data_IF_794166214772
#
_entry.id   IF_794166214772
#
_cell.length_a   1.000
_cell.length_b   1.000
_cell.length_c   1.000
_cell.angle_alpha   90.00
_cell.angle_beta   90.00
_cell.angle_gamma   90.00
#
_symmetry.space_group_name_H-M   'P 1'
#
loop_
_entity.id
_entity.type
_entity.pdbx_description
1 polymer ?
#
# COMPACT_ATOMS: atom_id res chain seq x y z
N UNK A 1 3.45 31.27 6.62
CA UNK A 1 2.35 31.16 5.81
C UNK A 1 2.75 30.25 4.66
N UNK A 2 1.46 29.15 4.49
CA UNK A 2 1.87 28.02 4.24
C UNK A 2 2.17 27.82 2.85
N UNK A 3 2.55 26.66 2.78
CA UNK A 3 3.43 26.70 1.22
C UNK A 3 3.52 25.06 0.64
N UNK A 4 3.45 24.01 1.22
CA UNK A 4 3.37 23.15 1.50
C UNK A 4 2.01 22.02 1.74
N UNK A 5 1.68 20.89 1.30
CA UNK A 5 1.09 19.63 1.99
C UNK A 5 1.70 18.73 1.92
N UNK A 6 1.79 17.76 2.85
CA UNK A 6 2.49 15.95 2.68
C UNK A 6 1.28 15.25 3.05
N UNK A 7 0.91 14.34 2.28
CA UNK A 7 0.30 13.73 2.98
C UNK A 7 0.51 12.00 2.85
N UNK A 8 0.30 11.41 3.51
CA UNK A 8 -0.08 10.16 3.98
C UNK A 8 -0.89 9.38 2.72
N UNK A 9 -1.02 8.35 2.71
CA UNK A 9 -2.10 7.73 1.81
C UNK A 9 -2.77 6.63 2.15
N UNK A 10 -2.07 5.52 2.58
CA UNK A 10 -2.85 4.26 2.86
C UNK A 10 -3.51 4.67 4.26
N UNK A 11 -5.12 4.51 4.59
CA UNK A 11 -5.68 5.07 5.40
C UNK A 11 -6.19 6.42 5.57
N UNK A 12 -5.56 7.23 5.16
CA UNK A 12 -5.77 8.87 4.75
C UNK A 12 -6.40 9.23 3.53
N UNK A 13 -5.76 8.93 2.43
CA UNK A 13 -6.52 9.49 0.53
C UNK A 13 -7.46 8.48 0.67
N UNK A 14 -7.28 7.20 0.94
CA UNK A 14 -8.20 6.46 0.48
C UNK A 14 -8.04 4.86 1.78
N UNK A 15 -9.14 4.29 2.06
CA UNK A 15 -9.25 3.15 3.14
C UNK A 15 -8.99 1.93 1.49
N UNK A 16 -7.53 1.38 1.68
CA UNK A 16 -6.52 0.52 1.10
C UNK A 16 -6.15 -0.41 2.09
N UNK A 17 -6.54 -0.43 3.27
CA UNK A 17 -5.75 -2.24 4.17
C UNK A 17 -6.66 -3.16 3.42
N UNK A 18 -7.64 -3.64 3.64
CA UNK A 18 -8.44 -4.49 2.99
C UNK A 18 -7.81 -5.00 1.61
N UNK A 19 -7.60 -4.17 0.68
CA UNK A 19 -6.97 -4.42 -0.57
C UNK A 19 -5.60 -4.73 -0.77
N UNK A 20 -4.51 -4.02 0.47
CA UNK A 20 -3.55 -4.84 0.43
C UNK A 20 -3.30 -5.71 1.16
N UNK A 21 -4.23 -6.30 2.21
CA UNK A 21 -4.31 -7.91 2.83
C UNK A 21 -4.35 -8.77 1.51
N UNK A 22 -5.56 -8.02 1.00
CA UNK A 22 -6.37 -9.41 -0.07
C UNK A 22 -4.94 -9.59 -1.22
N UNK A 23 -4.08 -8.61 -1.38
CA UNK A 23 -2.72 -8.77 -2.38
C UNK A 23 -1.87 -9.34 -1.46
N UNK A 24 -1.09 -9.16 -0.29
CA UNK A 24 -0.78 -9.98 0.24
C UNK A 24 -0.58 -11.68 0.42
N UNK A 25 -2.11 -12.12 0.64
CA UNK A 25 -2.57 -13.19 0.45
C UNK A 25 -2.57 -14.10 -1.00
N UNK A 26 -2.99 -13.26 -1.70
CA UNK A 26 -2.80 -13.68 -3.30
C UNK A 26 -1.52 -14.14 -3.33
N UNK A 27 -0.06 -13.26 -3.20
CA UNK A 27 0.84 -13.36 -3.50
C UNK A 27 1.30 -14.49 -2.50
N UNK A 28 1.22 -14.70 -1.23
CA UNK A 28 1.65 -15.90 -1.00
C UNK A 28 1.32 -17.26 -1.07
N UNK A 29 -0.15 -17.39 -1.85
CA UNK A 29 -0.77 -18.17 -2.74
C UNK A 29 -0.09 -18.19 -3.96
N UNK A 30 0.76 -17.37 -4.60
CA UNK A 30 1.68 -17.56 -6.06
C UNK A 30 2.86 -18.48 -5.68
N UNK A 31 3.34 -18.34 -4.35
CA UNK A 31 4.48 -18.70 -3.73
C UNK A 31 4.55 -20.10 -2.99
N UNK A 32 3.25 -20.27 -3.53
CA UNK A 32 3.02 -21.58 -2.40
C UNK A 32 3.12 -21.78 -0.92
N UNK A 33 3.13 -20.70 -0.67
CA UNK A 33 3.35 -20.76 0.98
C UNK A 33 1.66 -20.50 1.56
N UNK A 34 2.00 -21.56 2.20
CA UNK A 34 0.30 -21.66 3.39
C UNK A 34 0.12 -20.59 4.41
N UNK A 35 0.61 -19.11 3.99
CA UNK A 35 0.40 -17.88 4.99
C UNK A 35 -0.69 -17.50 4.80
N UNK A 36 -1.66 -16.97 5.34
CA UNK A 36 -2.75 -16.49 5.33
C UNK A 36 -3.26 -15.36 6.72
N UNK A 37 -3.11 -14.23 6.34
CA UNK A 37 -3.25 -12.78 6.99
C UNK A 37 -5.05 -12.98 7.66
N UNK A 38 -5.22 -12.70 8.21
CA UNK A 38 -7.13 -12.73 8.81
C UNK A 38 -6.45 -11.17 9.15
N UNK A 39 -7.83 -10.27 8.78
CA UNK A 39 -7.78 -9.17 9.12
C UNK A 39 -7.82 -8.48 10.36
N UNK A 40 -7.80 -9.53 11.69
CA UNK A 40 -7.00 -9.46 12.52
C UNK A 40 -5.49 -9.51 12.68
N UNK A 41 -5.19 -9.98 12.41
CA UNK A 41 -3.39 -10.65 12.13
C UNK A 41 -3.21 -9.17 11.59
N UNK A 42 -3.87 -8.92 9.72
CA UNK A 42 -3.58 -7.86 9.51
C UNK A 42 -2.95 -6.77 10.51
N UNK A 43 -4.09 -6.23 10.41
CA UNK A 43 -4.24 -5.26 11.70
C UNK A 43 -3.03 -4.99 12.81
N UNK A 44 -2.29 -5.81 13.68
CA UNK A 44 -1.89 -6.19 14.40
C UNK A 44 0.03 -6.06 13.33
N UNK A 45 -0.15 -6.93 12.71
CA UNK A 45 1.10 -6.38 11.07
C UNK A 45 1.15 -5.00 10.69
N UNK A 46 0.62 -4.02 11.08
CA UNK A 46 0.40 -2.56 10.35
C UNK A 46 1.74 -1.69 11.56
N UNK A 47 1.64 -2.70 12.08
CA UNK A 47 2.46 -1.43 13.45
C UNK A 47 4.41 -1.46 12.57
N UNK A 48 4.05 -2.52 12.08
CA UNK A 48 5.37 -2.67 11.34
C UNK A 48 5.48 -1.93 9.64
N UNK A 49 5.62 -0.77 9.61
CA UNK A 49 5.90 -0.03 8.21
C UNK A 49 6.74 -0.40 7.30
N UNK A 50 6.36 -0.57 6.19
CA UNK A 50 6.27 -1.24 5.08
C UNK A 50 6.31 -2.41 4.61
N UNK A 51 6.19 -2.60 3.64
CA UNK A 51 5.49 -4.39 2.74
C UNK A 51 6.75 -4.99 3.20
N UNK A 52 7.94 -5.30 2.75
CA UNK A 52 9.12 -5.98 2.51
C UNK A 52 8.93 -6.68 3.99
N UNK A 53 9.49 -5.28 5.19
CA UNK A 53 9.29 -5.70 6.74
C UNK A 53 8.56 -5.89 7.24
N UNK A 54 7.57 -5.97 7.00
CA UNK A 54 5.57 -6.95 7.60
C UNK A 54 5.85 -7.98 7.55
N UNK A 55 6.51 -8.43 5.83
CA UNK A 55 6.71 -10.01 5.96
C UNK A 55 7.82 -10.47 6.67
N UNK A 56 8.56 -9.55 6.65
CA UNK A 56 10.35 -10.58 7.22
C UNK A 56 9.69 -10.35 8.93
N UNK A 57 9.23 -9.66 9.07
CA UNK A 57 9.20 -9.39 10.90
C UNK A 57 7.57 -10.76 10.93
N UNK A 58 7.16 -10.98 9.86
CA UNK A 58 5.66 -12.43 10.47
C UNK A 58 6.58 -13.46 10.06
N UNK A 59 7.73 -13.92 9.38
CA UNK A 59 8.40 -14.93 8.95
C UNK A 59 9.11 -14.79 10.41
N UNK A 60 10.21 -14.24 10.84
CA UNK A 60 10.44 -14.06 12.29
C UNK A 60 9.67 -14.90 13.64
N UNK A 61 7.96 -14.81 13.53
CA UNK A 61 7.14 -15.49 14.28
C UNK A 61 6.56 -16.23 14.39
N UNK A 62 7.17 -17.64 13.08
CA UNK A 62 6.75 -18.78 12.35
C UNK A 62 7.48 -19.57 13.04
N UNK A 63 8.58 -19.36 14.05
CA UNK A 63 9.75 -20.40 14.27
C UNK A 63 9.67 -21.61 13.40
N UNK A 64 10.82 -20.96 12.34
CA UNK A 64 10.82 -22.08 11.07
C UNK A 64 12.31 -21.78 11.71
N UNK A 65 13.00 -23.45 11.27
CA UNK A 65 14.14 -23.48 11.22
C UNK A 65 15.12 -22.78 10.14
N UNK A 66 15.96 -22.82 10.58
CA UNK A 66 17.77 -21.59 9.98
C UNK A 66 17.53 -21.54 8.57
N UNK A 67 17.43 -23.06 8.26
CA UNK A 67 17.53 -22.96 6.88
C UNK A 67 16.50 -22.56 5.82
N UNK A 68 15.12 -23.03 6.29
CA UNK A 68 13.95 -22.64 6.39
C UNK A 68 13.85 -21.43 6.10
N UNK A 69 14.10 -20.57 7.11
CA UNK A 69 13.98 -19.40 7.69
C UNK A 69 15.10 -18.61 6.76
N UNK A 70 15.89 -18.81 6.04
CA UNK A 70 16.63 -17.99 5.05
C UNK A 70 16.20 -18.23 4.12
N UNK A 71 15.69 -19.55 3.73
CA UNK A 71 15.09 -19.80 1.99
C UNK A 71 13.57 -18.91 1.97
N UNK A 72 12.97 -18.48 3.25
CA UNK A 72 11.64 -17.99 2.48
C UNK A 72 12.26 -16.14 2.73
N UNK A 73 13.02 -15.77 3.88
CA UNK A 73 13.34 -14.61 4.03
C UNK A 73 14.00 -13.77 2.38
N UNK A 74 15.02 -14.80 1.73
CA UNK A 74 15.17 -14.53 0.33
C UNK A 74 14.27 -14.10 -0.47
N UNK A 75 13.04 -14.64 -0.38
CA UNK A 75 11.74 -14.69 -1.67
C UNK A 75 11.17 -13.20 -1.13
N UNK A 76 11.25 -12.79 -0.15
CA UNK A 76 10.49 -11.56 0.47
C UNK A 76 10.36 -9.72 -0.77
N UNK A 77 11.78 -10.16 -1.43
CA UNK A 77 11.45 -8.67 -2.19
C UNK A 77 10.68 -9.39 -3.64
N UNK A 78 11.04 -10.82 -4.09
CA UNK A 78 9.72 -11.18 -5.06
C UNK A 78 8.31 -11.41 -4.53
N UNK A 79 8.28 -11.82 -3.26
CA UNK A 79 6.93 -11.74 -3.20
C UNK A 79 6.61 -10.36 -3.18
N UNK A 80 7.06 -9.84 -2.63
CA UNK A 80 6.49 -7.84 -2.48
C UNK A 80 6.19 -7.66 -3.72
N UNK A 81 7.01 -7.65 -4.89
CA UNK A 81 6.79 -7.31 -5.83
C UNK A 81 5.62 -7.71 -6.79
N UNK A 82 5.66 -9.27 -6.49
CA UNK A 82 3.98 -9.61 -6.95
C UNK A 82 2.59 -9.07 -6.34
N UNK A 83 2.70 -8.98 -4.82
CA UNK A 83 1.71 -8.41 -4.13
C UNK A 83 1.82 -6.86 -4.35
N UNK A 84 2.51 -6.03 -5.31
CA UNK A 84 2.70 -4.40 -5.50
C UNK A 84 1.97 -4.74 -7.00
N UNK A 85 2.21 -5.90 -8.10
CA UNK A 85 1.22 -6.08 -9.16
C UNK A 85 -0.39 -6.67 -8.61
N UNK A 86 -0.50 -7.07 -7.94
CA UNK A 86 -1.65 -7.97 -7.37
C UNK A 86 -2.71 -6.70 -7.06
N UNK A 87 -2.19 -5.76 -5.84
CA UNK A 87 -2.65 -4.66 -5.56
C UNK A 87 -3.17 -3.65 -6.74
N UNK A 88 -2.52 -3.54 -7.60
CA UNK A 88 -2.36 -2.58 -8.84
C UNK A 88 -3.74 -3.36 -9.38
N UNK A 89 -3.89 -4.46 -9.96
CA UNK A 89 -5.12 -5.19 -10.48
C UNK A 89 -6.46 -5.46 -9.57
N UNK A 90 -6.22 -5.13 -8.61
CA UNK A 90 -7.55 -5.26 -7.43
C UNK A 90 -7.88 -3.80 -7.38
N UNK A 91 -7.26 -2.57 -7.40
CA UNK A 91 -7.39 -1.29 -7.87
C UNK A 91 -8.50 -1.24 -8.74
N UNK A 92 -8.00 -1.62 -10.16
CA UNK A 92 -8.47 -1.57 -11.07
C UNK A 92 -9.77 -2.35 -11.23
N UNK A 93 -10.28 -3.07 -10.62
CA UNK A 93 -11.22 -3.98 -10.91
C UNK A 93 -12.10 -3.41 -9.93
N UNK A 94 -11.87 -2.97 -8.71
CA UNK A 94 -12.53 -2.61 -7.42
C UNK A 94 -13.12 -1.24 -6.90
N UNK A 95 -12.34 -0.25 -7.72
CA UNK A 95 -12.51 1.32 -7.82
C UNK A 95 -12.40 1.29 -5.99
N UNK A 96 -11.31 2.25 -5.72
CA UNK A 96 -11.27 2.89 -4.51
C UNK A 96 -11.26 4.10 -4.39
N UNK A 97 -12.29 4.75 -4.16
CA UNK A 97 -12.49 6.02 -4.11
C UNK A 97 -11.21 6.64 -3.22
N UNK A 98 -11.11 8.04 -3.00
CA UNK A 98 -10.51 8.98 -2.22
C UNK A 98 -11.61 8.85 -1.01
N UNK A 99 -11.19 9.16 0.30
CA UNK A 99 -11.85 9.31 1.27
C UNK A 99 -12.69 10.33 1.16
N UNK A 100 -13.80 10.46 1.91
CA UNK A 100 -14.93 12.12 1.41
C UNK A 100 -13.80 12.93 1.86
N UNK A 101 -14.22 14.47 1.28
CA UNK A 101 -13.48 15.58 1.16
C UNK A 101 -12.38 15.55 0.68
N UNK A 102 -11.52 14.39 0.81
CA UNK A 102 -9.52 14.72 0.06
C UNK A 102 -10.01 15.32 -1.37
N UNK A 103 -10.86 14.42 -2.09
CA UNK A 103 -10.65 15.53 -3.47
C UNK A 103 -10.35 17.00 -3.55
N UNK A 104 -11.63 17.44 -2.85
CA UNK A 104 -12.09 18.61 -2.51
C UNK A 104 -10.69 19.34 -2.32
N UNK A 105 -10.30 19.05 -1.13
CA UNK A 105 -8.67 19.58 -0.47
C UNK A 105 -7.57 19.56 -1.06
N UNK A 106 -7.29 18.30 -2.08
CA UNK A 106 -6.43 18.26 -3.18
C UNK A 106 -6.62 19.26 -4.33
N UNK A 107 -7.91 19.70 -4.68
CA UNK A 107 -8.10 20.34 -5.48
C UNK A 107 -7.91 22.29 -5.04
N UNK A 108 -8.51 22.16 -3.90
CA UNK A 108 -8.34 23.57 -3.24
C UNK A 108 -6.58 23.70 -3.02
N UNK A 109 -6.12 23.29 -2.54
CA UNK A 109 -5.16 23.04 -2.14
C UNK A 109 -3.65 23.51 -3.72
N UNK A 110 -4.16 22.61 -4.86
CA UNK A 110 -3.96 23.32 -5.64
C UNK A 110 -3.82 24.49 -6.39
N UNK A 111 -5.35 24.97 -6.94
CA UNK A 111 -6.12 26.06 -6.88
C UNK A 111 -5.16 27.34 -5.57
N UNK A 112 -4.56 27.13 -4.74
CA UNK A 112 -4.04 27.83 -3.44
C UNK A 112 -2.23 27.92 -4.19
N UNK A 113 -2.10 27.38 -5.24
CA UNK A 113 -0.62 27.19 -5.67
C UNK A 113 0.24 26.09 -4.53
N UNK A 114 -0.20 25.50 -3.48
CA UNK A 114 0.24 25.05 -2.45
C UNK A 114 1.01 23.79 -3.33
N UNK A 115 2.47 23.41 -2.79
CA UNK A 115 2.77 22.53 -2.79
C UNK A 115 2.53 20.85 -2.80
N UNK A 116 2.34 20.30 -3.06
CA UNK A 116 1.77 18.90 -2.45
C UNK A 116 2.74 17.87 -2.78
N UNK A 117 3.14 16.66 -1.99
CA UNK A 117 3.70 15.62 -1.97
C UNK A 117 2.90 14.57 -1.16
N UNK A 118 3.25 13.86 -0.99
CA UNK A 118 2.89 12.06 -0.91
C UNK A 118 4.28 11.33 -0.26
N UNK A 119 3.94 10.84 1.21
CA UNK A 119 4.92 10.51 1.92
C UNK A 119 4.08 8.80 2.34
N UNK A 120 4.95 8.02 1.87
CA UNK A 120 3.87 6.46 2.20
C UNK A 120 5.26 5.58 1.94
N UNK A 121 5.27 4.66 2.91
CA UNK A 121 6.14 3.26 3.01
C UNK A 121 5.60 2.31 1.92
N UNK A 122 4.59 2.40 1.21
CA UNK A 122 3.76 1.48 0.29
C UNK A 122 4.97 2.04 -1.31
N UNK A 123 4.98 1.05 -2.11
CA UNK A 123 5.97 1.28 -3.36
C UNK A 123 5.08 2.00 -4.15
N UNK A 124 6.13 2.95 -5.15
CA UNK A 124 5.78 3.85 -5.50
C UNK A 124 4.32 3.14 -6.72
N UNK A 125 4.67 1.63 -7.29
CA UNK A 125 3.31 1.52 -7.96
C UNK A 125 2.31 1.44 -7.43
N UNK A 126 2.28 0.75 -6.10
CA UNK A 126 0.72 1.27 -5.66
C UNK A 126 0.33 2.38 -5.83
N UNK A 127 0.95 3.33 -4.91
CA UNK A 127 0.38 4.60 -4.84
C UNK A 127 0.10 5.17 -6.23
N UNK A 128 0.84 5.14 -7.37
CA UNK A 128 0.61 5.36 -8.78
C UNK A 128 -0.88 4.60 -9.26
N UNK A 129 -0.65 3.18 -8.84
CA UNK A 129 -2.29 2.78 -8.96
C UNK A 129 -3.42 3.70 -8.65
N UNK A 130 -3.17 3.60 -7.11
CA UNK A 130 -4.30 4.29 -6.72
C UNK A 130 -4.39 5.66 -7.08
N UNK A 131 -3.71 6.56 -7.68
CA UNK A 131 -3.88 7.97 -7.72
C UNK A 131 -4.14 7.82 -9.52
N UNK A 132 -4.12 6.82 -10.30
CA UNK A 132 -4.61 7.14 -11.79
C UNK A 132 -5.90 5.84 -11.47
N UNK A 133 -7.07 5.46 -10.31
CA UNK A 133 -7.77 5.13 -10.39
C UNK A 133 -8.87 6.06 -9.70
N UNK A 134 -7.99 6.90 -9.61
CA UNK A 134 -8.86 8.32 -9.13
C UNK A 134 -8.57 9.67 -9.82
N UNK A 135 -8.02 9.53 -10.68
CA UNK A 135 -7.48 10.63 -11.51
C UNK A 135 -8.77 11.89 -12.19
N UNK A 136 -9.87 11.12 -12.40
CA UNK A 136 -10.82 11.84 -12.50
C UNK A 136 -11.52 12.46 -11.14
N UNK A 137 -11.06 12.23 -10.52
CA UNK A 137 -11.38 12.99 -9.17
C UNK A 137 -10.95 14.22 -8.70
N UNK A 138 -9.75 14.68 -9.52
CA UNK A 138 -8.56 15.30 -9.23
C UNK A 138 -7.80 16.16 -10.24
N UNK A 139 -8.69 16.39 -11.44
CA UNK A 139 -8.36 17.05 -12.98
C UNK A 139 -7.02 18.18 -12.27
N UNK A 140 -5.67 17.97 -12.80
CA UNK A 140 -4.98 19.07 -13.31
C UNK A 140 -3.78 18.93 -11.65
N UNK A 141 -4.36 18.35 -10.45
CA UNK A 141 -3.73 18.32 -9.69
C UNK A 141 -2.32 17.51 -9.52
N UNK A 142 -0.97 17.91 -9.22
CA UNK A 142 0.36 17.20 -9.45
C UNK A 142 1.16 17.07 -8.45
N UNK A 143 1.37 16.02 -7.84
CA UNK A 143 2.30 15.99 -7.13
C UNK A 143 4.09 16.01 -7.12
N UNK A 144 4.44 16.62 -6.60
CA UNK A 144 5.64 16.92 -6.34
C UNK A 144 6.54 16.33 -5.75
#
# INVERSE_FOLDING_TARGET
>A
MLQALLFDVDGTLADTEETHRRAFNAAFIEFELWWDWSPARYRELLHVSGGKERIAHYIGTLGLASAERARVLALVPAIHRVKSRIYGELLEQGQRPFRPGVAALLRAASEARLKLALVSTSSSASVDALLRANQAAIPGVAFG
#
